data_IF_392305675080
#
_entry.id   IF_392305675080
#
_cell.length_a   1.000
_cell.length_b   1.000
_cell.length_c   1.000
_cell.angle_alpha   90.00
_cell.angle_beta   90.00
_cell.angle_gamma   90.00
#
_symmetry.space_group_name_H-M   'P 1'
#
loop_
_entity.id
_entity.type
_entity.pdbx_description
1 polymer ?
#
# COMPACT_ATOMS: atom_id res chain seq x y z
N UNK A 1 -9.78 39.23 9.64
CA UNK A 1 -10.66 40.33 8.70
C UNK A 1 -10.27 40.36 7.54
N UNK A 2 -8.84 40.01 7.00
CA UNK A 2 -8.80 39.94 5.81
C UNK A 2 -9.39 38.42 5.21
N UNK A 3 -9.36 37.25 5.65
CA UNK A 3 -9.68 35.89 5.03
C UNK A 3 -11.22 35.92 5.08
N UNK A 4 -12.59 36.88 5.98
CA UNK A 4 -13.45 37.23 5.51
C UNK A 4 -13.24 37.91 4.37
N UNK A 5 -12.44 39.13 3.73
CA UNK A 5 -13.37 40.26 3.07
C UNK A 5 -12.51 39.38 1.90
N UNK A 6 -11.57 38.13 1.75
CA UNK A 6 -11.32 36.76 0.79
C UNK A 6 -12.47 36.06 0.50
N UNK A 7 -13.34 35.44 1.47
CA UNK A 7 -14.23 34.69 1.02
C UNK A 7 -15.23 35.23 0.77
N UNK A 8 -15.46 36.86 1.20
CA UNK A 8 -16.30 37.40 0.51
C UNK A 8 -16.42 37.20 -0.83
N UNK A 9 -15.15 38.12 -1.59
CA UNK A 9 -14.91 37.65 -3.16
C UNK A 9 -14.73 36.78 -3.80
N UNK A 10 -14.79 35.69 -2.85
CA UNK A 10 -14.50 34.07 -3.60
C UNK A 10 -16.11 33.80 -4.19
N UNK A 11 -16.90 33.98 -3.20
CA UNK A 11 -18.50 33.73 -2.91
C UNK A 11 -18.83 34.46 -4.30
N UNK A 12 -18.63 35.62 -3.91
CA UNK A 12 -18.98 36.80 -4.82
C UNK A 12 -18.82 36.23 -6.87
N UNK A 13 -17.57 36.29 -6.84
CA UNK A 13 -16.63 35.67 -8.05
C UNK A 13 -17.75 34.39 -8.56
N UNK A 14 -17.93 33.38 -7.50
CA UNK A 14 -18.43 32.03 -7.88
C UNK A 14 -20.02 32.55 -8.18
N UNK A 15 -20.42 33.20 -7.67
CA UNK A 15 -22.08 33.25 -8.30
C UNK A 15 -22.25 34.21 -10.04
N UNK A 16 -21.13 34.82 -9.65
CA UNK A 16 -21.10 35.24 -11.13
C UNK A 16 -20.37 34.44 -12.31
N UNK A 17 -19.69 33.21 -12.16
CA UNK A 17 -19.03 32.47 -13.01
C UNK A 17 -20.71 31.68 -13.14
N UNK A 18 -21.15 31.35 -12.08
CA UNK A 18 -22.48 30.46 -12.37
C UNK A 18 -23.56 31.41 -12.87
N UNK A 19 -24.08 32.15 -12.85
CA UNK A 19 -24.72 33.31 -13.55
C UNK A 19 -24.48 33.16 -15.09
N UNK A 20 -23.43 33.34 -15.37
CA UNK A 20 -22.52 33.32 -16.59
C UNK A 20 -23.21 31.89 -17.42
N UNK A 21 -22.76 30.62 -17.01
CA UNK A 21 -22.89 29.71 -17.01
C UNK A 21 -24.23 29.08 -17.98
N UNK A 22 -25.37 29.62 -16.47
CA UNK A 22 -26.55 29.32 -17.08
C UNK A 22 -27.16 30.12 -18.30
N UNK A 23 -26.64 31.67 -18.01
CA UNK A 23 -26.90 32.94 -19.54
C UNK A 23 -26.80 31.77 -20.79
N UNK A 24 -25.08 31.68 -20.80
CA UNK A 24 -24.93 30.54 -21.77
C UNK A 24 -25.65 29.43 -22.27
N UNK A 25 -26.09 28.97 -20.89
CA UNK A 25 -26.83 27.55 -21.16
C UNK A 25 -28.04 27.91 -21.32
N UNK A 26 -28.89 29.11 -21.12
CA UNK A 26 -30.37 29.22 -22.12
C UNK A 26 -30.40 30.15 -22.86
N UNK A 27 -29.37 30.47 -23.24
CA UNK A 27 -29.04 31.55 -24.55
C UNK A 27 -29.04 30.05 -25.82
N UNK A 28 -27.67 29.21 -25.16
CA UNK A 28 -27.85 27.75 -26.16
C UNK A 28 -29.55 27.24 -26.56
N UNK A 29 -29.91 26.98 -25.89
CA UNK A 29 -30.98 26.46 -25.88
C UNK A 29 -32.52 26.45 -26.63
N UNK A 30 -32.21 27.85 -26.96
CA UNK A 30 -33.25 28.60 -27.09
C UNK A 30 -32.99 28.50 -28.79
N UNK A 31 -31.41 28.67 -29.36
CA UNK A 31 -31.16 28.45 -30.32
C UNK A 31 -31.20 27.23 -31.06
N UNK A 32 -31.21 25.99 -30.14
CA UNK A 32 -30.86 24.65 -30.56
C UNK A 32 -32.74 24.36 -30.61
N UNK A 33 -33.29 24.69 -29.82
CA UNK A 33 -35.16 24.64 -30.34
C UNK A 33 -35.54 25.43 -31.68
N UNK A 34 -35.03 26.52 -31.52
CA UNK A 34 -35.12 27.55 -32.65
C UNK A 34 -35.01 26.79 -34.28
N UNK A 35 -33.49 26.28 -34.73
CA UNK A 35 -32.94 25.76 -35.25
C UNK A 35 -32.76 24.52 -35.59
N UNK A 36 -34.19 23.54 -34.46
CA UNK A 36 -34.54 22.07 -34.49
C UNK A 36 -32.75 21.29 -35.08
N UNK A 37 -32.04 21.76 -33.65
CA UNK A 37 -30.73 21.21 -33.91
C UNK A 37 -30.31 20.30 -32.56
N UNK A 38 -30.01 18.87 -32.35
CA UNK A 38 -29.32 18.48 -31.28
C UNK A 38 -29.12 18.73 -29.99
N UNK A 39 -29.35 18.46 -29.18
CA UNK A 39 -28.65 19.12 -27.87
C UNK A 39 -27.47 18.98 -27.36
N UNK A 40 -26.77 20.20 -27.39
CA UNK A 40 -24.95 20.01 -27.03
C UNK A 40 -25.46 19.83 -25.38
N UNK A 41 -24.13 18.57 -25.17
CA UNK A 41 -23.60 18.73 -23.98
C UNK A 41 -22.74 19.41 -23.32
N UNK A 42 -23.05 20.45 -22.21
CA UNK A 42 -22.71 21.98 -21.62
C UNK A 42 -21.92 21.23 -20.26
N UNK A 43 -21.12 21.64 -20.23
CA UNK A 43 -20.35 20.58 -18.68
C UNK A 43 -20.11 22.07 -17.69
N UNK A 44 -20.53 21.76 -16.60
CA UNK A 44 -20.07 22.78 -15.57
C UNK A 44 -18.41 23.44 -15.33
N UNK A 45 -18.09 24.58 -15.45
CA UNK A 45 -16.19 24.95 -14.92
C UNK A 45 -16.18 23.90 -13.51
N UNK A 46 -17.07 23.76 -12.57
CA UNK A 46 -16.50 22.85 -11.76
C UNK A 46 -16.30 21.51 -11.82
N UNK A 47 -17.80 20.69 -13.10
CA UNK A 47 -17.33 19.18 -13.03
C UNK A 47 -15.72 19.28 -14.08
N UNK A 48 -15.46 19.96 -14.85
CA UNK A 48 -14.01 20.10 -15.04
C UNK A 48 -12.94 20.55 -14.53
N UNK A 49 -13.00 21.41 -13.36
CA UNK A 49 -11.93 21.21 -12.40
C UNK A 49 -12.04 20.25 -11.70
N UNK A 50 -12.54 19.38 -10.74
CA UNK A 50 -12.93 18.22 -10.74
C UNK A 50 -12.51 16.96 -11.51
N UNK A 51 -12.66 16.65 -12.60
CA UNK A 51 -12.08 16.19 -13.82
C UNK A 51 -10.27 16.43 -13.63
N UNK A 52 -9.95 17.68 -13.70
CA UNK A 52 -8.93 17.66 -13.65
C UNK A 52 -7.81 17.47 -12.24
N UNK A 53 -8.41 17.38 -10.80
CA UNK A 53 -8.12 17.37 -10.23
C UNK A 53 -8.43 15.57 -9.94
N UNK A 54 -9.23 15.38 -10.22
CA UNK A 54 -9.43 13.45 -10.65
C UNK A 54 -7.06 12.94 -11.17
N UNK A 55 -7.49 13.75 -12.62
CA UNK A 55 -6.52 13.46 -13.28
C UNK A 55 -5.01 13.37 -12.59
N UNK A 56 -4.85 14.38 -11.74
CA UNK A 56 -3.63 15.13 -11.12
C UNK A 56 -3.23 13.78 -9.89
N UNK A 57 -4.26 13.67 -8.81
CA UNK A 57 -4.27 13.54 -7.93
C UNK A 57 -4.02 11.54 -7.57
N UNK A 58 -4.70 11.10 -8.55
CA UNK A 58 -5.03 9.92 -9.25
C UNK A 58 -3.35 8.74 -9.39
N UNK A 59 -2.62 9.50 -10.36
CA UNK A 59 -1.69 8.75 -10.46
C UNK A 59 -0.59 9.44 -9.30
N UNK A 60 -0.66 10.49 -8.63
CA UNK A 60 -0.03 11.33 -7.82
C UNK A 60 0.15 9.93 -6.21
N UNK A 61 -1.04 9.56 -6.35
CA UNK A 61 -1.57 8.77 -5.40
C UNK A 61 -0.98 6.60 -5.50
N UNK A 62 -0.94 6.65 -6.85
CA UNK A 62 -0.45 5.49 -7.39
C UNK A 62 1.20 5.78 -7.59
N UNK A 63 1.41 6.84 -7.79
CA UNK A 63 3.33 6.62 -7.59
C UNK A 63 3.65 6.42 -6.15
N UNK A 64 3.68 7.38 -5.01
CA UNK A 64 3.49 7.48 -4.01
C UNK A 64 3.20 6.21 -3.26
N UNK A 65 2.35 5.46 -3.57
CA UNK A 65 2.12 4.06 -3.29
C UNK A 65 3.17 3.18 -3.80
N UNK A 66 3.00 2.64 -4.80
CA UNK A 66 4.29 2.09 -5.22
C UNK A 66 5.64 2.48 -4.59
N UNK A 67 6.06 3.52 -4.57
CA UNK A 67 7.83 3.88 -3.76
C UNK A 67 7.45 3.61 -2.23
N UNK A 68 6.19 3.69 -1.22
CA UNK A 68 6.51 3.16 -0.40
C UNK A 68 6.13 1.78 0.11
N UNK A 69 6.08 1.00 -1.69
CA UNK A 69 5.51 -0.50 -0.87
C UNK A 69 6.36 -1.15 -1.56
N UNK A 70 7.48 -0.69 -1.93
CA UNK A 70 8.21 -1.69 -2.91
C UNK A 70 9.59 -2.21 -2.03
N UNK A 71 9.68 -1.74 -1.06
CA UNK A 71 10.55 -2.28 0.11
C UNK A 71 10.42 -2.73 1.58
N UNK A 72 8.79 -3.06 1.55
CA UNK A 72 8.52 -3.14 2.80
C UNK A 72 8.42 -4.76 3.15
N UNK A 73 8.07 -5.30 1.99
CA UNK A 73 8.75 -6.99 2.12
C UNK A 73 10.14 -7.73 2.55
N UNK A 74 10.62 -6.88 2.19
CA UNK A 74 12.15 -7.49 2.77
C UNK A 74 12.29 -6.85 4.32
N UNK A 75 12.40 -6.19 4.74
CA UNK A 75 12.18 -5.37 5.80
C UNK A 75 11.49 -5.80 6.96
N UNK A 76 10.32 -5.88 6.86
CA UNK A 76 9.04 -7.09 7.58
C UNK A 76 9.51 -8.58 7.69
N UNK A 77 10.29 -9.08 6.41
CA UNK A 77 10.58 -10.56 6.81
C UNK A 77 12.24 -10.54 7.47
N UNK A 78 13.33 -9.70 7.71
CA UNK A 78 14.38 -9.65 7.94
C UNK A 78 13.70 -9.18 9.89
N UNK A 79 12.96 -8.35 9.84
CA UNK A 79 12.76 -7.94 11.06
C UNK A 79 11.84 -9.55 11.89
N UNK A 80 10.69 -10.25 11.22
CA UNK A 80 10.39 -11.44 11.84
C UNK A 80 11.49 -12.29 11.51
N UNK A 81 12.54 -12.46 10.87
CA UNK A 81 14.05 -12.94 11.04
C UNK A 81 14.54 -13.33 12.49
N UNK A 82 14.63 -11.97 12.73
CA UNK A 82 15.17 -11.67 14.15
C UNK A 82 14.68 -12.16 15.23
N UNK A 83 13.02 -11.85 14.98
CA UNK A 83 12.11 -12.84 16.46
C UNK A 83 12.14 -14.43 16.66
N UNK A 84 12.36 -14.56 15.20
CA UNK A 84 12.29 -15.64 15.31
C UNK A 84 13.74 -16.99 15.86
N UNK A 85 14.59 -15.88 15.63
CA UNK A 85 16.48 -16.29 16.02
C UNK A 85 16.55 -16.07 17.15
N UNK A 86 15.51 -15.14 18.29
CA UNK A 86 15.73 -14.95 19.72
C UNK A 86 15.07 -15.40 20.24
N UNK A 87 13.56 -16.42 19.67
CA UNK A 87 12.86 -17.58 20.16
C UNK A 87 13.98 -19.14 20.22
N UNK A 88 14.24 -19.11 19.17
CA UNK A 88 15.14 -20.25 18.81
C UNK A 88 16.29 -20.23 19.77
N UNK A 89 16.82 -19.06 19.97
CA UNK A 89 18.01 -19.05 21.39
C UNK A 89 17.63 -19.13 22.35
N UNK A 90 16.39 -18.78 22.91
CA UNK A 90 15.80 -19.21 24.35
C UNK A 90 15.53 -20.37 24.47
N UNK A 91 15.04 -21.40 22.88
CA UNK A 91 14.42 -22.58 23.15
C UNK A 91 15.56 -23.10 23.08
N UNK A 92 16.70 -23.27 22.73
CA UNK A 92 17.67 -24.11 22.82
C UNK A 92 19.22 -23.80 24.26
N UNK A 93 19.08 -23.10 25.05
CA UNK A 93 19.58 -22.39 26.45
C UNK A 93 18.20 -22.74 26.97
N UNK A 94 16.80 -23.26 26.93
CA UNK A 94 16.41 -23.90 27.89
C UNK A 94 16.21 -25.82 28.12
N UNK A 95 16.72 -26.34 26.57
CA UNK A 95 16.42 -27.44 26.54
C UNK A 95 17.88 -27.77 25.68
N UNK A 96 19.04 -27.34 25.64
CA UNK A 96 19.98 -27.82 24.91
C UNK A 96 20.47 -27.54 23.78
N UNK A 97 19.60 -27.73 22.68
CA UNK A 97 19.46 -27.86 21.35
C UNK A 97 18.14 -26.92 20.54
N UNK A 98 18.41 -26.81 19.14
CA UNK A 98 17.36 -26.24 18.53
C UNK A 98 16.00 -27.35 18.47
N UNK A 99 14.68 -26.84 18.19
CA UNK A 99 13.53 -27.83 17.89
C UNK A 99 14.22 -28.33 16.43
N UNK A 100 13.54 -29.55 15.70
CA UNK A 100 13.03 -30.19 14.91
C UNK A 100 12.49 -29.63 13.67
N UNK A 101 11.70 -28.61 14.14
CA UNK A 101 10.29 -28.18 13.33
C UNK A 101 10.25 -26.46 13.87
N UNK A 102 10.21 -25.90 12.57
CA UNK A 102 9.97 -23.91 13.28
C UNK A 102 8.60 -24.24 13.46
N UNK A 103 7.68 -25.07 13.57
CA UNK A 103 6.22 -25.01 13.67
C UNK A 103 6.12 -25.13 15.34
N UNK A 104 7.63 -25.95 15.98
CA UNK A 104 7.21 -26.03 17.72
C UNK A 104 7.78 -24.91 18.02
N UNK A 105 8.03 -23.22 18.00
CA UNK A 105 8.12 -22.11 18.58
C UNK A 105 6.77 -21.77 18.56
N UNK A 106 5.66 -22.37 18.17
CA UNK A 106 4.54 -21.43 18.21
C UNK A 106 3.91 -22.20 19.51
N UNK A 107 4.09 -23.22 20.24
CA UNK A 107 3.54 -24.13 21.50
C UNK A 107 2.20 -23.76 21.64
N UNK A 108 1.38 -23.29 20.61
CA UNK A 108 -0.23 -22.70 21.30
C UNK A 108 -0.16 -21.37 21.60
N UNK A 109 0.86 -20.83 20.93
CA UNK A 109 0.35 -19.07 20.98
C UNK A 109 -0.19 -18.42 20.24
N UNK A 110 -1.16 -17.86 20.11
CA UNK A 110 -2.12 -17.12 19.42
C UNK A 110 -1.00 -16.44 18.19
N UNK A 111 -0.36 -15.43 19.34
CA UNK A 111 0.68 -14.65 18.67
C UNK A 111 1.76 -15.08 17.93
N UNK A 112 1.53 -15.87 17.95
CA UNK A 112 3.09 -16.70 17.01
C UNK A 112 2.53 -17.41 15.83
N UNK A 113 1.36 -17.49 15.52
CA UNK A 113 0.92 -18.49 14.26
C UNK A 113 0.79 -18.23 13.29
N UNK A 114 1.50 -16.92 12.56
CA UNK A 114 2.13 -16.29 11.73
C UNK A 114 3.08 -16.29 11.61
N UNK A 115 4.04 -16.45 12.65
CA UNK A 115 5.49 -16.58 12.60
C UNK A 115 6.67 -17.37 11.96
N UNK A 116 5.63 -18.77 10.91
CA UNK A 116 6.43 -19.36 10.29
C UNK A 116 6.28 -19.00 8.91
N UNK A 117 5.60 -17.71 8.22
CA UNK A 117 5.94 -17.50 7.23
C UNK A 117 6.21 -16.22 7.58
N UNK A 118 6.52 -15.68 5.93
CA UNK A 118 7.33 -14.65 5.83
C UNK A 118 6.79 -13.38 5.32
N UNK A 119 6.81 -12.35 4.75
CA UNK A 119 5.64 -11.12 4.02
C UNK A 119 4.86 -11.33 3.07
N UNK A 120 5.51 -12.28 2.03
CA UNK A 120 4.74 -13.10 0.90
C UNK A 120 3.95 -13.90 1.00
N UNK A 121 3.69 -14.55 2.06
CA UNK A 121 2.98 -15.67 2.85
C UNK A 121 3.96 -16.92 2.37
N UNK A 122 4.84 -17.02 2.16
CA UNK A 122 5.89 -18.42 2.26
C UNK A 122 6.10 -19.11 3.21
N UNK A 123 6.19 -20.16 3.38
CA UNK A 123 6.68 -20.81 4.82
C UNK A 123 8.68 -20.91 4.12
N UNK A 124 8.83 -20.03 5.69
CA UNK A 124 10.47 -20.28 5.73
C UNK A 124 10.86 -21.49 5.76
N UNK A 125 12.02 -21.78 5.01
CA UNK A 125 12.75 -22.86 5.30
C UNK A 125 13.26 -22.55 6.27
N UNK A 126 13.13 -23.98 6.83
CA UNK A 126 13.98 -24.42 8.26
C UNK A 126 14.63 -26.14 8.44
N UNK A 127 15.86 -25.64 8.68
CA UNK A 127 16.79 -26.96 8.52
C UNK A 127 17.52 -27.04 9.68
N UNK A 128 17.62 -28.61 10.71
CA UNK A 128 18.37 -28.26 11.54
C UNK A 128 19.57 -28.83 11.25
N UNK A 129 20.72 -28.22 11.87
CA UNK A 129 22.14 -29.24 11.51
C UNK A 129 22.98 -29.61 12.36
N UNK A 130 23.70 -30.55 12.47
CA UNK A 130 24.86 -30.63 13.50
C UNK A 130 23.83 -31.18 14.81
N UNK A 131 22.68 -32.36 15.01
CA UNK A 131 22.40 -32.83 15.76
C UNK A 131 21.60 -32.36 16.59
N UNK A 132 21.32 -30.44 16.44
CA UNK A 132 20.56 -29.35 16.98
C UNK A 132 21.49 -28.06 17.57
N UNK A 133 22.96 -28.44 17.26
CA UNK A 133 23.80 -27.20 17.71
C UNK A 133 23.44 -26.22 16.85
N UNK A 134 23.27 -26.55 15.63
CA UNK A 134 23.21 -25.85 14.41
C UNK A 134 21.63 -25.06 14.00
N UNK A 135 21.26 -24.81 12.93
CA UNK A 135 20.04 -24.24 12.13
C UNK A 135 20.67 -23.41 10.88
N UNK A 136 19.69 -23.80 9.89
CA UNK A 136 19.44 -22.70 8.73
C UNK A 136 17.95 -22.04 8.84
N UNK A 137 18.02 -20.97 8.29
CA UNK A 137 16.65 -20.70 8.38
C UNK A 137 16.56 -19.20 7.18
N UNK A 138 15.43 -19.27 6.14
CA UNK A 138 15.74 -18.37 4.71
C UNK A 138 14.16 -18.70 4.26
N UNK A 139 14.36 -17.06 4.10
CA UNK A 139 12.79 -16.65 3.51
C UNK A 139 13.16 -17.30 2.23
N UNK A 140 11.64 -17.71 1.19
CA UNK A 140 11.51 -17.79 0.04
C UNK A 140 11.53 -16.64 -0.97
N UNK A 141 11.24 -15.57 -0.07
CA UNK A 141 11.08 -14.54 -0.66
C UNK A 141 10.10 -14.23 -1.43
N UNK A 142 9.73 -13.22 -2.60
CA UNK A 142 8.99 -13.09 -3.20
C UNK A 142 8.58 -14.39 -4.57
N UNK A 143 9.25 -14.90 -4.92
CA UNK A 143 9.43 -16.07 -6.03
C UNK A 143 8.75 -17.23 -5.47
N UNK A 144 9.01 -17.06 -4.23
CA UNK A 144 8.83 -18.35 -3.66
C UNK A 144 9.62 -19.98 -3.81
N UNK A 145 10.64 -19.53 -4.03
CA UNK A 145 11.69 -20.78 -4.47
C UNK A 145 13.37 -20.47 -3.81
N UNK A 146 13.04 -21.35 -3.56
CA UNK A 146 14.76 -21.50 -2.71
C UNK A 146 15.80 -21.18 -3.71
N UNK A 147 17.23 -20.82 -3.16
CA UNK A 147 18.15 -20.83 -3.89
C UNK A 147 18.19 -19.71 -4.95
N UNK A 148 17.29 -18.57 -4.95
CA UNK A 148 17.11 -17.07 -5.92
C UNK A 148 18.10 -16.40 -5.41
N UNK A 149 18.07 -15.13 -6.17
CA UNK A 149 18.26 -14.01 -5.56
C UNK A 149 17.66 -13.01 -4.61
N UNK A 150 16.10 -13.87 -4.68
CA UNK A 150 15.01 -13.49 -3.49
C UNK A 150 14.96 -13.58 -2.16
N UNK A 151 15.85 -14.60 -2.14
CA UNK A 151 16.25 -15.51 -0.89
C UNK A 151 16.64 -14.43 0.02
N UNK A 152 15.69 -14.07 1.46
CA UNK A 152 16.26 -13.22 2.65
C UNK A 152 17.08 -14.13 3.80
N UNK A 153 18.31 -14.11 3.91
CA UNK A 153 18.67 -14.94 5.33
C UNK A 153 19.34 -13.50 5.91
N UNK A 154 19.56 -14.05 7.43
CA UNK A 154 20.46 -13.50 8.14
C UNK A 154 21.69 -14.07 8.12
N UNK A 155 22.70 -13.88 6.94
CA UNK A 155 24.27 -14.37 6.87
C UNK A 155 24.94 -13.76 8.21
N UNK A 156 24.87 -14.45 9.84
CA UNK A 156 25.94 -13.76 10.31
C UNK A 156 27.40 -14.91 10.26
N UNK A 157 28.10 -14.21 9.06
CA UNK A 157 29.56 -14.06 9.18
C UNK A 157 30.42 -14.16 10.63
#
# INVERSE_FOLDING_TARGET
MLDSILDLFITILDFFTEFKFWKKKKARRKLEKEKKLPKKVMIHPYLKLLLIFLIIILPIKLVLGYFLFTNKGESNTTEKIIKIEEILEHEKKSLGVYPKKLTAIIRNNPLRKNMTLDYWNNEFFYEQTEQGLNYILISKGKDGILKTKDDVSLNKL
#
